data_IF_141046943209
#
_entry.id   IF_141046943209
#
_cell.length_a   1.000
_cell.length_b   1.000
_cell.length_c   1.000
_cell.angle_alpha   90.00
_cell.angle_beta   90.00
_cell.angle_gamma   90.00
#
_symmetry.space_group_name_H-M   'P 1'
#
loop_
_entity.id
_entity.type
_entity.pdbx_description
1 polymer ?
#
# COMPACT_ATOMS: atom_id res chain seq x y z
N UNK A 1 7.23 25.89 10.08
CA UNK A 1 7.71 25.17 9.25
C UNK A 1 6.76 24.50 8.38
N UNK A 2 6.71 24.89 6.99
CA UNK A 2 6.42 24.44 5.90
C UNK A 2 6.06 23.03 5.35
N UNK A 3 5.42 22.29 5.21
CA UNK A 3 5.68 21.11 4.45
C UNK A 3 4.83 20.80 3.39
N UNK A 4 4.83 19.97 2.84
CA UNK A 4 4.68 19.48 1.52
C UNK A 4 3.00 18.97 1.66
N UNK A 5 1.85 19.55 0.85
CA UNK A 5 0.85 19.13 0.94
C UNK A 5 0.46 17.72 0.14
N UNK A 6 1.22 17.71 -1.17
CA UNK A 6 1.68 16.52 -2.35
C UNK A 6 2.91 16.47 -2.69
N UNK A 7 3.30 14.75 -2.82
CA UNK A 7 4.42 14.86 -3.43
C UNK A 7 4.55 13.56 -4.63
N UNK A 8 5.12 13.94 -5.22
CA UNK A 8 4.98 12.55 -6.49
C UNK A 8 6.52 12.36 -6.79
N UNK A 9 6.76 10.92 -7.29
CA UNK A 9 7.88 10.70 -7.54
C UNK A 9 7.61 9.60 -8.91
N UNK A 10 9.02 9.01 -9.19
CA UNK A 10 8.93 7.62 -10.12
C UNK A 10 10.23 7.16 -9.36
N UNK A 11 10.42 5.88 -9.24
CA UNK A 11 11.75 5.19 -9.09
C UNK A 11 11.54 4.10 -9.82
N UNK A 12 13.13 3.52 -9.78
CA UNK A 12 12.87 2.18 -10.65
C UNK A 12 13.61 1.19 -9.17
N UNK A 13 13.07 0.07 -9.39
CA UNK A 13 13.32 -0.80 -8.37
C UNK A 13 14.28 -1.99 -8.58
N UNK A 14 14.88 -2.75 -7.64
CA UNK A 14 15.67 -4.35 -8.31
C UNK A 14 14.71 -4.98 -9.30
N UNK A 15 15.26 -5.04 -10.34
CA UNK A 15 15.49 -6.10 -11.61
C UNK A 15 14.26 -4.67 -12.29
N UNK A 16 14.60 -3.65 -12.37
CA UNK A 16 13.93 -2.50 -13.57
C UNK A 16 12.86 -2.31 -13.17
N UNK A 17 12.00 -2.75 -12.65
CA UNK A 17 10.36 -2.18 -12.72
C UNK A 17 10.04 -0.97 -12.28
N UNK A 18 9.34 -0.21 -13.11
CA UNK A 18 8.88 1.17 -12.84
C UNK A 18 8.09 1.18 -11.83
N UNK A 19 8.16 2.30 -11.36
CA UNK A 19 6.64 2.53 -10.06
C UNK A 19 6.79 4.17 -10.09
N UNK A 20 5.66 4.25 -10.08
CA UNK A 20 4.68 6.10 -10.03
C UNK A 20 4.09 5.99 -8.76
N UNK A 21 4.56 6.90 -7.95
CA UNK A 21 3.80 6.89 -6.99
C UNK A 21 3.15 8.23 -6.30
N UNK A 22 2.34 8.60 -6.50
CA UNK A 22 1.85 10.20 -5.88
C UNK A 22 1.20 9.70 -4.05
N UNK A 23 1.51 10.70 -3.09
CA UNK A 23 0.46 11.12 -2.19
C UNK A 23 0.17 12.11 -2.22
N UNK A 24 -1.18 12.77 -1.71
CA UNK A 24 -1.71 13.54 -1.35
C UNK A 24 -2.58 13.91 0.23
N UNK A 25 -1.95 14.78 0.68
CA UNK A 25 -2.81 15.63 1.99
C UNK A 25 -3.31 16.42 1.79
N UNK A 26 -3.86 17.37 0.61
CA UNK A 26 -4.38 18.23 0.78
C UNK A 26 -5.95 18.00 -0.13
N UNK A 27 -5.84 16.33 -0.49
CA UNK A 27 -7.54 15.92 -1.35
C UNK A 27 -8.37 15.51 -0.23
N UNK A 28 -9.14 16.81 0.03
CA UNK A 28 -10.25 16.84 1.34
C UNK A 28 -11.75 15.70 0.97
N UNK A 29 -11.67 15.67 0.04
CA UNK A 29 -13.22 14.88 -0.54
C UNK A 29 -13.11 13.11 -0.44
N UNK A 30 -11.46 12.80 -1.16
CA UNK A 30 -11.44 11.02 -1.78
C UNK A 30 -10.25 11.19 -0.64
N UNK A 31 -10.44 9.75 -0.47
CA UNK A 31 -9.42 8.76 0.91
C UNK A 31 -9.41 7.90 -0.45
N UNK A 32 -9.32 7.69 -1.43
CA UNK A 32 -8.77 6.66 -2.36
C UNK A 32 -7.49 6.73 -2.30
N UNK A 33 -6.90 5.16 -2.22
CA UNK A 33 -6.22 4.49 -2.28
C UNK A 33 -5.99 3.68 -3.66
N UNK A 34 -5.05 3.64 -4.95
CA UNK A 34 -5.19 2.88 -5.81
C UNK A 34 -3.83 2.36 -5.57
N UNK A 35 -4.05 0.91 -6.06
CA UNK A 35 -2.61 -0.14 -6.58
C UNK A 35 -2.51 -0.89 -7.69
N UNK A 36 -1.84 -0.15 -9.03
CA UNK A 36 -1.98 -0.75 -9.98
C UNK A 36 -0.69 -1.69 -9.83
N UNK A 37 -0.49 -2.77 -10.86
CA UNK A 37 0.80 -3.69 -10.57
C UNK A 37 0.69 -4.17 -12.23
N UNK A 38 1.13 -3.72 -12.96
CA UNK A 38 1.62 -4.51 -14.49
C UNK A 38 2.94 -5.63 -14.67
N UNK A 39 2.34 -6.89 -15.12
CA UNK A 39 3.36 -7.71 -15.73
C UNK A 39 3.45 -7.90 -17.01
N UNK A 40 4.19 -8.83 -17.74
CA UNK A 40 4.16 -9.37 -19.09
C UNK A 40 3.03 -10.02 -19.53
N UNK A 41 2.23 -10.45 -18.31
CA UNK A 41 1.21 -11.27 -19.18
C UNK A 41 -0.28 -10.83 -18.01
N UNK A 42 -0.31 -9.70 -17.53
CA UNK A 42 -1.31 -9.18 -17.07
C UNK A 42 -1.16 -7.98 -16.29
N UNK A 43 -2.22 -7.36 -15.45
CA UNK A 43 -2.15 -6.87 -14.17
C UNK A 43 -3.04 -6.81 -13.62
N UNK A 44 -2.91 -6.13 -12.17
CA UNK A 44 -3.67 -5.99 -11.20
C UNK A 44 -4.27 -4.88 -10.53
N UNK A 45 -5.02 -4.56 -9.88
CA UNK A 45 -5.67 -3.18 -9.79
C UNK A 45 -6.23 -3.56 -8.44
N UNK A 46 -5.70 -2.73 -7.65
CA UNK A 46 -6.50 -2.86 -6.02
C UNK A 46 -6.65 -1.32 -6.24
N UNK A 47 -8.07 -0.71 -5.10
CA UNK A 47 -8.67 0.11 -5.24
C UNK A 47 -9.56 0.10 -3.40
N UNK A 48 -8.76 0.85 -2.83
CA UNK A 48 -9.72 0.88 -1.10
C UNK A 48 -10.48 2.05 -1.31
N UNK A 49 -11.27 2.36 -1.24
CA UNK A 49 -12.07 3.27 -0.60
C UNK A 49 -13.16 2.98 0.83
N UNK A 50 -12.10 3.62 1.65
CA UNK A 50 -12.63 3.62 3.33
C UNK A 50 -14.30 3.87 3.48
N UNK A 51 -15.25 4.65 3.07
CA UNK A 51 -16.27 5.23 3.15
C UNK A 51 -17.49 4.51 1.72
N UNK A 52 -17.08 3.85 1.24
CA UNK A 52 -18.16 3.00 0.39
C UNK A 52 -17.98 1.36 1.45
N UNK A 53 -19.69 0.76 1.80
CA UNK A 53 -19.81 -0.02 1.83
C UNK A 53 -18.90 -1.07 1.33
N UNK A 54 -18.14 -2.26 2.15
CA UNK A 54 -17.28 -2.87 1.99
C UNK A 54 -16.07 -2.26 0.85
N UNK A 55 -15.70 -1.26 2.09
CA UNK A 55 -14.05 -0.61 1.24
C UNK A 55 -13.14 -1.01 1.99
N UNK A 56 -12.85 -2.11 3.07
CA UNK A 56 -12.39 -2.32 3.70
C UNK A 56 -12.34 -4.47 3.19
N UNK A 57 -11.40 -5.16 2.77
CA UNK A 57 -10.30 -4.53 2.22
C UNK A 57 -9.69 -4.02 1.07
N UNK A 58 -10.62 -3.27 0.06
CA UNK A 58 -10.90 -3.10 -0.66
C UNK A 58 -11.52 -3.73 -2.18
N UNK A 59 -11.35 -2.95 -3.16
CA UNK A 59 -11.78 -3.99 -4.39
C UNK A 59 -10.62 -4.22 -5.69
N UNK A 60 -10.53 -5.50 -5.89
CA UNK A 60 -9.54 -6.46 -6.79
C UNK A 60 -9.86 -6.94 -7.65
N UNK A 61 -9.26 -6.27 -8.85
CA UNK A 61 -9.26 -6.77 -10.66
C UNK A 61 -8.47 -7.25 -10.86
N UNK A 62 -8.24 -8.17 -11.64
CA UNK A 62 -7.05 -8.14 -12.53
C UNK A 62 -7.60 -8.74 -14.32
N UNK A 63 -6.51 -8.60 -14.73
CA UNK A 63 -6.39 -9.38 -16.30
C UNK A 63 -5.82 -10.11 -16.81
N UNK A 64 -5.68 -11.13 -17.53
CA UNK A 64 -4.62 -12.08 -18.58
C UNK A 64 -3.92 -11.58 -19.80
N UNK A 65 -3.34 -11.76 -20.48
CA UNK A 65 -3.66 -11.88 -21.51
C UNK A 65 -3.91 -10.62 -22.72
N UNK A 66 -3.18 -10.57 -23.63
CA UNK A 66 -3.73 -9.57 -24.80
C UNK A 66 -4.96 -9.10 -25.29
N UNK A 67 -5.58 -7.73 -24.70
CA UNK A 67 -7.16 -7.32 -24.72
C UNK A 67 -7.99 -8.07 -23.53
N UNK A 68 -8.00 -8.55 -22.56
CA UNK A 68 -8.71 -9.41 -21.65
C UNK A 68 -8.90 -7.72 -20.89
N UNK A 69 -10.16 -7.89 -20.55
CA UNK A 69 -11.31 -6.84 -19.49
C UNK A 69 -11.16 -7.14 -18.50
N UNK A 70 -10.66 -6.23 -17.64
CA UNK A 70 -10.12 -6.56 -16.10
C UNK A 70 -11.69 -6.98 -15.60
N UNK A 71 -11.42 -8.07 -14.70
CA UNK A 71 -12.76 -9.08 -13.92
C UNK A 71 -12.34 -8.57 -12.39
N UNK A 72 -13.11 -8.47 -11.90
CA UNK A 72 -13.20 -8.76 -10.28
C UNK A 72 -12.24 -10.29 -9.58
N UNK A 73 -11.78 -9.90 -8.59
CA UNK A 73 -10.80 -11.02 -8.60
C UNK A 73 -11.39 -10.87 -6.78
N UNK A 74 -11.77 -12.29 -6.19
CA UNK A 74 -12.34 -12.25 -4.93
C UNK A 74 -11.15 -12.46 -4.00
N UNK A 75 -11.63 -11.35 -3.05
CA UNK A 75 -10.68 -11.74 -1.69
C UNK A 75 -10.36 -12.50 -1.00
N UNK A 76 -9.57 -13.29 -1.07
CA UNK A 76 -10.09 -14.61 0.34
C UNK A 76 -10.42 -14.14 1.19
N UNK A 77 -10.70 -14.78 2.40
CA UNK A 77 -11.66 -15.15 3.13
C UNK A 77 -10.53 -14.38 4.63
N UNK A 78 -9.75 -15.36 4.41
CA UNK A 78 -9.17 -15.36 5.36
C UNK A 78 -7.84 -14.24 5.38
N UNK A 79 -7.99 -13.06 4.43
CA UNK A 79 -7.45 -11.99 3.99
C UNK A 79 -8.57 -10.92 4.98
N UNK A 80 -9.65 -11.08 5.44
CA UNK A 80 -10.32 -10.29 5.67
C UNK A 80 -11.27 -10.70 6.92
N UNK A 81 -10.54 -11.96 7.55
CA UNK A 81 -10.99 -12.64 8.82
C UNK A 81 -10.43 -11.43 10.26
N UNK A 82 -11.87 -10.84 10.90
CA UNK A 82 -11.81 -9.90 12.02
C UNK A 82 -12.17 -8.54 11.07
N UNK A 83 -12.61 -8.40 10.26
CA UNK A 83 -13.08 -6.72 9.69
C UNK A 83 -14.20 -6.89 10.38
N UNK A 84 -15.28 -7.81 10.37
CA UNK A 84 -16.34 -7.43 11.14
C UNK A 84 -16.44 -7.56 12.48
N UNK A 85 -15.55 -7.67 13.35
CA UNK A 85 -15.33 -6.99 14.85
C UNK A 85 -15.71 -6.03 15.48
N UNK A 86 -15.78 -4.50 14.75
CA UNK A 86 -16.34 -3.43 14.96
C UNK A 86 -17.46 -2.16 14.19
N UNK A 87 -17.71 -1.66 15.32
CA UNK A 87 -18.99 -0.70 14.67
C UNK A 87 -18.25 -0.32 12.64
N UNK A 88 -18.87 -0.49 11.74
CA UNK A 88 -18.87 0.17 10.68
C UNK A 88 -18.41 1.07 10.38
N UNK A 89 -18.22 2.14 10.96
CA UNK A 89 -17.45 3.52 10.87
C UNK A 89 -15.91 3.15 11.29
N UNK A 90 -15.43 1.94 12.42
CA UNK A 90 -14.46 2.03 13.17
C UNK A 90 -13.62 0.30 12.74
N UNK A 91 -14.52 -0.27 12.23
CA UNK A 91 -13.49 -1.21 11.39
C UNK A 91 -13.04 -1.35 10.22
N UNK A 92 -12.61 -0.49 9.92
CA UNK A 92 -11.51 -0.19 8.98
C UNK A 92 -10.01 -0.37 9.21
N UNK A 93 -9.57 1.33 10.15
CA UNK A 93 -8.80 1.26 10.94
C UNK A 93 -8.55 0.01 11.90
N UNK A 94 -9.25 0.22 13.05
CA UNK A 94 -9.33 -1.29 13.85
C UNK A 94 -8.92 -2.88 13.53
N UNK A 95 -9.52 -2.85 11.89
CA UNK A 95 -9.31 -4.20 11.47
C UNK A 95 -7.65 -4.34 11.27
N UNK A 96 -6.82 -3.25 10.50
CA UNK A 96 -5.61 -2.69 10.02
C UNK A 96 -4.41 -2.64 11.42
N UNK A 97 -4.65 -1.74 12.26
CA UNK A 97 -4.20 -1.66 13.54
C UNK A 97 -4.09 -3.32 14.60
N UNK A 98 -5.44 -3.69 14.60
CA UNK A 98 -5.83 -4.99 15.50
C UNK A 98 -4.87 -5.97 14.35
N UNK A 99 -5.12 -6.00 13.35
CA UNK A 99 -3.99 -7.43 12.37
C UNK A 99 -2.43 -7.25 12.82
N UNK A 100 -2.10 -5.71 12.69
CA UNK A 100 -0.82 -5.75 12.54
C UNK A 100 -0.23 -5.72 14.18
N UNK A 101 -0.72 -5.75 15.12
CA UNK A 101 -0.73 -5.51 16.73
C UNK A 101 -0.31 -7.55 17.11
N UNK A 102 -1.63 -7.62 16.33
CA UNK A 102 -1.77 -9.16 16.23
C UNK A 102 -0.47 -10.17 16.10
N UNK A 103 0.16 -10.24 14.72
CA UNK A 103 1.33 -10.33 14.40
C UNK A 103 2.54 -10.14 14.89
N UNK A 104 2.68 -8.66 15.36
CA UNK A 104 3.79 -8.45 16.47
C UNK A 104 3.49 -8.92 17.26
N UNK A 105 2.63 -9.18 18.04
CA UNK A 105 2.48 -9.80 19.65
C UNK A 105 2.82 -11.76 19.18
N UNK A 106 2.09 -12.62 18.48
CA UNK A 106 2.54 -13.56 17.84
C UNK A 106 4.13 -13.58 17.86
N UNK A 107 4.93 -12.71 16.91
CA UNK A 107 6.11 -12.85 16.51
C UNK A 107 7.05 -12.62 18.37
N UNK A 108 6.61 -11.83 19.23
CA UNK A 108 7.03 -11.96 20.58
C UNK A 108 6.96 -12.99 21.30
N UNK A 109 5.66 -13.51 20.92
CA UNK A 109 5.40 -15.63 21.89
C UNK A 109 5.91 -16.46 21.38
N UNK A 110 6.65 -16.34 19.43
CA UNK A 110 7.29 -17.42 19.05
C UNK A 110 8.63 -17.16 18.94
N UNK A 111 9.07 -15.97 18.94
CA UNK A 111 10.26 -15.58 18.11
C UNK A 111 10.34 -16.32 16.84
N UNK A 112 9.09 -16.45 16.38
CA UNK A 112 8.70 -15.96 14.47
C UNK A 112 9.20 -15.32 13.83
N UNK A 113 9.84 -14.74 12.63
CA UNK A 113 10.16 -13.04 11.87
C UNK A 113 8.70 -13.27 11.61
N UNK A 114 8.05 -12.24 11.84
CA UNK A 114 6.81 -11.46 10.95
C UNK A 114 7.53 -10.54 9.70
N UNK A 115 6.66 -10.81 9.38
CA UNK A 115 6.75 -9.38 7.93
C UNK A 115 4.93 -8.46 8.13
N UNK A 116 4.82 -6.63 8.42
CA UNK A 116 6.32 -6.45 7.89
C UNK A 116 7.07 -6.32 9.44
N UNK A 117 8.50 -6.11 9.34
CA UNK A 117 9.30 -6.30 10.44
C UNK A 117 10.09 -4.60 10.55
N UNK A 118 10.48 -4.64 11.39
CA UNK A 118 11.65 -3.51 11.91
C UNK A 118 12.21 -2.99 10.88
N UNK A 119 12.85 -3.79 10.00
CA UNK A 119 13.53 -4.15 8.85
C UNK A 119 12.66 -3.26 7.26
N UNK A 120 11.55 -3.96 7.27
CA UNK A 120 10.76 -2.73 6.34
C UNK A 120 10.45 -1.85 6.69
N UNK A 121 10.29 -1.32 7.62
CA UNK A 121 9.93 -0.03 8.39
C UNK A 121 11.64 0.87 8.30
N UNK A 122 12.68 0.07 8.55
CA UNK A 122 14.35 0.58 8.18
C UNK A 122 14.11 1.47 6.83
N UNK A 123 14.23 0.44 5.31
CA UNK A 123 14.45 0.12 4.16
C UNK A 123 13.17 1.33 3.51
N UNK A 124 12.08 1.80 4.35
CA UNK A 124 10.95 2.79 3.82
C UNK A 124 11.81 4.05 4.19
N UNK A 125 12.69 3.97 5.68
CA UNK A 125 13.05 5.48 5.58
C UNK A 125 13.86 5.64 4.92
N UNK A 126 15.05 4.99 4.25
CA UNK A 126 16.06 5.24 3.79
C UNK A 126 15.34 5.73 1.73
N UNK A 127 14.47 5.12 1.63
CA UNK A 127 13.55 5.97 0.63
C UNK A 127 13.19 7.37 0.65
N UNK A 128 12.42 7.40 1.97
CA UNK A 128 12.21 8.84 2.17
C UNK A 128 13.15 9.89 2.11
N UNK A 129 14.45 9.42 2.37
CA UNK A 129 15.72 10.45 2.56
C UNK A 129 16.35 10.70 0.86
N UNK A 130 16.24 9.42 0.66
CA UNK A 130 16.81 9.59 -1.05
C UNK A 130 15.69 10.83 -1.77
N UNK A 131 14.36 10.50 -1.53
CA UNK A 131 13.26 11.50 -2.29
C UNK A 131 14.02 12.95 -1.55
N UNK A 132 13.75 13.04 -0.15
CA UNK A 132 14.41 14.80 0.48
C UNK A 132 15.74 15.31 -0.58
N UNK A 133 16.41 14.10 -0.67
CA UNK A 133 17.55 14.50 -1.32
C UNK A 133 17.45 14.91 -3.32
N UNK A 134 16.99 13.83 -3.55
CA UNK A 134 16.03 14.41 -5.16
C UNK A 134 15.49 15.40 -5.11
N UNK A 135 14.90 15.73 -4.43
CA UNK A 135 14.20 16.76 -4.95
C UNK A 135 14.85 18.34 -4.57
N UNK A 136 15.93 18.24 -3.63
CA UNK A 136 16.92 19.20 -3.47
C UNK A 136 18.03 19.13 -4.59
N UNK A 137 18.56 18.30 -5.15
CA UNK A 137 19.39 18.38 -6.04
C UNK A 137 18.99 18.12 -7.64
N UNK A 138 17.58 17.96 -7.20
CA UNK A 138 17.02 18.38 -8.95
C UNK A 138 17.18 17.02 -9.67
N UNK A 139 17.66 15.11 -9.57
CA UNK A 139 18.33 14.73 -9.81
C UNK A 139 17.73 13.17 -9.36
N UNK A 140 18.42 12.32 -9.99
CA UNK A 140 18.10 10.44 -9.96
C UNK A 140 18.83 10.35 -8.28
N UNK A 141 18.28 9.92 -7.21
CA UNK A 141 19.41 9.18 -6.25
C UNK A 141 19.57 8.31 -5.92
N UNK A 142 20.50 7.48 -5.79
CA UNK A 142 20.18 6.03 -5.25
C UNK A 142 20.06 5.94 -3.71
N UNK A 143 18.85 5.03 -3.52
CA UNK A 143 18.53 4.56 -2.36
C UNK A 143 19.37 3.83 -1.39
N UNK A 144 20.09 4.30 -0.45
CA UNK A 144 20.93 3.33 0.32
C UNK A 144 20.57 2.14 0.90
#
# INVERSE_FOLDING_TARGET
MTVEDSCAFVAEMEGGAQASIHVSGAARSSNYRGLDIFGSDGMLRLLIDRKAPGGVPGRLWGAQGSGAVPQPIPIPERLTQGSERSAPERAPAEFIFATLTRRFAEWIRTGEAAVPSFREGFEAQKVLDALLKSAAEECWVRVA
#
